data_IF_320686271347
#
_entry.id   IF_320686271347
#
_cell.length_a   1.000
_cell.length_b   1.000
_cell.length_c   1.000
_cell.angle_alpha   90.00
_cell.angle_beta   90.00
_cell.angle_gamma   90.00
#
_symmetry.space_group_name_H-M   'P 1'
#
loop_
_entity.id
_entity.type
_entity.pdbx_description
1 polymer ?
#
# COMPACT_ATOMS: atom_id res chain seq x y z
N UNK A 1 -5.77 -22.19 3.06
CA UNK A 1 -4.71 -20.89 2.64
C UNK A 1 -3.75 -20.97 4.21
N UNK A 2 -2.77 -20.72 4.29
CA UNK A 2 -1.93 -19.92 5.50
C UNK A 2 -1.98 -18.35 4.97
N UNK A 3 -2.12 -17.54 6.21
CA UNK A 3 -1.65 -16.15 6.51
C UNK A 3 -0.47 -15.81 6.79
N UNK A 4 0.32 -14.77 6.48
CA UNK A 4 1.96 -15.22 7.84
C UNK A 4 2.11 -13.52 7.27
N UNK A 5 1.97 -12.58 8.45
CA UNK A 5 1.99 -11.09 8.89
C UNK A 5 3.36 -11.61 9.50
N UNK A 6 4.73 -10.30 8.79
CA UNK A 6 5.86 -10.26 8.69
C UNK A 6 5.69 -8.87 8.99
N UNK A 7 6.46 -8.49 10.41
CA UNK A 7 6.57 -7.19 10.64
C UNK A 7 8.40 -7.22 11.03
N UNK A 8 8.41 -5.50 10.65
CA UNK A 8 10.24 -5.33 10.70
C UNK A 8 10.63 -4.69 10.50
N UNK A 9 11.82 -3.69 11.02
CA UNK A 9 12.34 -2.11 9.87
C UNK A 9 13.44 -3.14 9.21
N UNK A 10 13.23 -1.36 8.70
CA UNK A 10 14.26 -1.31 7.47
C UNK A 10 15.34 -1.97 7.47
N UNK A 11 15.75 -2.90 6.88
CA UNK A 11 17.57 -3.61 6.81
C UNK A 11 17.87 -4.86 7.71
N UNK A 12 16.44 -5.32 8.38
CA UNK A 12 16.59 -6.53 8.98
C UNK A 12 16.58 -7.89 8.16
N UNK A 13 16.83 -7.95 7.23
CA UNK A 13 16.40 -9.00 5.89
C UNK A 13 15.35 -9.55 5.77
N UNK A 14 14.98 -8.89 5.71
CA UNK A 14 13.62 -8.84 5.41
C UNK A 14 12.71 -9.17 4.48
N UNK A 15 13.02 -8.48 3.22
CA UNK A 15 13.17 -8.62 2.06
C UNK A 15 13.67 -10.20 1.47
N UNK A 16 14.82 -10.22 2.20
CA UNK A 16 15.83 -11.99 2.02
C UNK A 16 14.58 -12.95 2.35
N UNK A 17 13.96 -12.87 3.08
CA UNK A 17 13.08 -14.06 3.90
C UNK A 17 11.91 -13.87 3.07
N UNK A 18 11.28 -12.72 2.69
CA UNK A 18 10.32 -12.98 1.58
C UNK A 18 10.35 -13.71 0.29
N UNK A 19 11.36 -13.01 -0.67
CA UNK A 19 12.10 -13.65 -1.53
C UNK A 19 11.74 -15.33 -1.47
N UNK A 20 12.69 -15.75 -0.24
CA UNK A 20 12.58 -17.19 -0.07
C UNK A 20 11.56 -17.90 0.20
N UNK A 21 10.32 -17.04 0.55
CA UNK A 21 9.36 -17.80 0.67
C UNK A 21 8.76 -17.81 -0.57
N UNK A 22 8.65 -16.54 -1.30
CA UNK A 22 8.10 -16.56 -2.23
C UNK A 22 8.37 -17.74 -3.67
N UNK A 23 10.09 -17.79 -3.49
CA UNK A 23 10.35 -18.81 -4.10
C UNK A 23 9.97 -20.11 -4.01
N UNK A 24 10.00 -20.31 -2.73
CA UNK A 24 10.46 -21.63 -2.15
C UNK A 24 9.11 -22.67 -2.29
N UNK A 25 8.00 -21.79 -1.71
CA UNK A 25 6.81 -22.28 -1.67
C UNK A 25 5.50 -21.75 -2.22
N UNK A 26 6.13 -20.31 -3.14
CA UNK A 26 4.83 -20.16 -4.15
C UNK A 26 3.93 -18.89 -3.24
N UNK A 27 5.03 -19.01 -2.36
CA UNK A 27 3.48 -17.73 -1.73
C UNK A 27 3.45 -16.53 -2.19
N UNK A 28 2.57 -15.82 -2.60
CA UNK A 28 1.96 -14.59 -2.83
C UNK A 28 2.51 -13.26 -1.64
N UNK A 29 3.34 -12.16 -2.17
CA UNK A 29 3.10 -11.68 -1.27
C UNK A 29 2.72 -10.01 -1.57
N UNK A 30 2.05 -9.53 -0.46
CA UNK A 30 1.13 -8.17 -0.32
C UNK A 30 1.95 -7.47 0.60
N UNK A 31 2.27 -6.49 -0.02
CA UNK A 31 3.41 -5.36 0.62
C UNK A 31 2.59 -4.42 1.00
N UNK A 32 2.25 -3.76 2.59
CA UNK A 32 1.49 -2.89 2.04
C UNK A 32 1.51 -1.53 2.61
N UNK A 33 3.06 -1.04 2.20
CA UNK A 33 3.51 -0.07 1.64
C UNK A 33 3.82 0.14 -0.10
N UNK A 34 4.19 -0.70 -0.39
CA UNK A 34 3.31 -0.70 -2.02
C UNK A 34 1.98 -0.41 -2.16
N UNK A 35 1.02 -1.20 -1.64
CA UNK A 35 -0.80 -1.41 -1.94
C UNK A 35 -0.72 0.37 -1.22
N UNK A 36 -0.51 0.90 -0.38
CA UNK A 36 -0.65 2.24 -0.24
C UNK A 36 -0.32 3.57 -0.98
N UNK A 37 1.04 3.09 -2.57
CA UNK A 37 0.91 3.96 -3.72
C UNK A 37 0.22 3.42 -4.41
N UNK A 38 -0.17 2.26 -4.68
CA UNK A 38 -0.88 1.76 -5.74
C UNK A 38 -2.65 2.46 -5.68
N UNK A 39 -3.00 2.53 -4.24
CA UNK A 39 -4.57 2.60 -4.02
C UNK A 39 -4.04 4.39 -4.16
N UNK A 40 -2.81 5.07 -3.99
CA UNK A 40 -3.19 6.36 -4.61
C UNK A 40 -3.03 6.75 -6.47
N UNK A 41 -2.98 5.87 -7.05
CA UNK A 41 -2.51 5.64 -8.60
C UNK A 41 -4.26 5.84 -9.28
N UNK A 42 -4.19 7.05 -10.20
CA UNK A 42 -5.24 7.23 -11.13
C UNK A 42 -6.30 5.93 -10.89
N UNK A 43 -7.86 6.39 -11.15
CA UNK A 43 -8.73 5.03 -11.33
C UNK A 43 -8.96 4.65 -9.70
N UNK A 44 -8.52 4.80 -8.78
CA UNK A 44 -8.58 4.77 -7.61
C UNK A 44 -9.57 5.94 -6.60
N UNK A 45 -10.08 5.50 -5.59
CA UNK A 45 -11.22 6.74 -5.10
C UNK A 45 -10.15 6.90 -4.36
N UNK A 46 -9.31 6.32 -3.19
CA UNK A 46 -8.23 7.14 -2.80
C UNK A 46 -7.48 8.40 -3.59
N UNK A 47 -7.52 8.34 -4.69
CA UNK A 47 -6.48 8.90 -5.46
C UNK A 47 -7.46 10.44 -5.53
N UNK A 48 -8.85 10.34 -6.07
CA UNK A 48 -9.88 11.39 -6.10
C UNK A 48 -10.15 11.66 -4.75
N UNK A 49 -10.11 11.37 -3.30
CA UNK A 49 -10.34 12.26 -2.19
C UNK A 49 -9.30 12.55 -1.91
N UNK A 50 -7.79 11.77 -2.32
CA UNK A 50 -6.21 12.70 -1.39
C UNK A 50 -5.90 14.11 -2.89
N UNK A 51 -6.54 13.80 -4.09
CA UNK A 51 -6.62 15.15 -4.69
C UNK A 51 -7.47 16.08 -4.42
N UNK A 52 -9.36 15.67 -3.62
CA UNK A 52 -9.87 16.81 -3.38
C UNK A 52 -9.51 17.25 -2.24
N UNK A 53 -8.67 16.83 -1.19
CA UNK A 53 -8.19 17.39 0.01
C UNK A 53 -7.43 18.20 -0.30
N UNK A 54 -6.12 17.82 -1.09
CA UNK A 54 -4.45 18.36 -0.85
C UNK A 54 -4.66 19.50 -2.54
N UNK A 55 -5.75 19.29 -3.22
CA UNK A 55 -5.68 20.32 -4.26
C UNK A 55 -4.49 20.02 -5.50
N UNK A 56 -4.66 20.46 -6.56
CA UNK A 56 -3.80 19.94 -8.12
C UNK A 56 -2.44 20.37 -7.34
N UNK A 57 -1.90 21.05 -6.48
CA UNK A 57 -0.71 21.01 -5.86
C UNK A 57 0.40 19.99 -6.05
N UNK A 58 -0.92 18.52 -5.65
CA UNK A 58 0.10 17.44 -5.31
C UNK A 58 0.08 16.71 -6.51
N UNK A 59 -0.20 17.24 -7.82
CA UNK A 59 -1.02 16.08 -8.98
C UNK A 59 0.22 16.83 -10.32
N UNK A 60 1.15 15.70 -10.80
CA UNK A 60 1.77 15.60 -11.91
C UNK A 60 1.20 16.16 -13.02
N UNK A 61 1.92 16.34 -13.78
CA UNK A 61 1.70 16.64 -15.62
C UNK A 61 1.18 15.20 -16.13
N UNK A 62 1.59 14.07 -15.88
CA UNK A 62 1.05 13.05 -15.99
C UNK A 62 0.01 12.24 -15.41
N UNK A 63 -0.84 13.41 -14.76
CA UNK A 63 -1.71 12.96 -13.93
C UNK A 63 -1.56 12.27 -12.50
N UNK A 64 -0.34 11.71 -12.22
CA UNK A 64 -0.09 10.72 -10.93
C UNK A 64 0.00 11.77 -10.00
N UNK A 65 0.22 11.31 -8.51
CA UNK A 65 0.34 12.07 -7.49
C UNK A 65 2.01 12.32 -7.26
N UNK A 66 2.21 13.45 -7.12
CA UNK A 66 3.71 13.66 -7.04
C UNK A 66 3.77 13.25 -5.48
N UNK A 67 4.63 12.62 -5.13
CA UNK A 67 4.30 12.15 -3.49
C UNK A 67 5.53 13.03 -2.87
N UNK A 68 6.61 13.24 -3.45
CA UNK A 68 7.56 14.36 -2.91
C UNK A 68 6.51 15.65 -2.67
N UNK A 69 5.95 16.30 -3.28
CA UNK A 69 4.73 17.01 -3.37
C UNK A 69 3.85 17.24 -1.83
N UNK A 70 3.42 15.98 -2.06
CA UNK A 70 2.07 15.65 -0.98
C UNK A 70 3.22 15.21 0.51
N UNK A 71 4.33 14.60 0.26
CA UNK A 71 5.42 14.21 1.68
C UNK A 71 5.84 15.43 2.17
N UNK A 72 6.36 16.63 1.56
CA UNK A 72 6.30 17.91 2.11
C UNK A 72 5.39 18.36 2.83
N UNK A 73 3.93 18.40 2.30
CA UNK A 73 2.64 18.90 3.03
C UNK A 73 2.62 18.19 4.15
N UNK A 74 2.70 16.73 3.92
CA UNK A 74 2.47 16.00 5.64
C UNK A 74 3.41 16.11 6.39
N UNK A 75 4.82 16.37 5.58
CA UNK A 75 5.88 16.31 7.46
C UNK A 75 5.69 17.56 7.44
N UNK A 76 5.00 18.62 7.12
CA UNK A 76 5.51 19.98 8.11
C UNK A 76 4.09 20.34 8.69
N UNK A 77 2.75 19.62 8.67
CA UNK A 77 1.80 19.54 9.14
C UNK A 77 1.41 18.30 9.64
N UNK A 78 1.23 18.06 11.10
CA UNK A 78 0.70 16.92 11.94
C UNK A 78 -1.15 16.15 11.17
N UNK A 79 -1.58 17.67 11.09
CA UNK A 79 -2.81 17.55 11.41
C UNK A 79 -3.58 17.19 9.52
N UNK A 80 -2.64 17.18 8.77
CA UNK A 80 -2.54 16.65 7.01
C UNK A 80 -2.09 15.37 6.72
N UNK A 81 -1.41 14.76 7.81
CA UNK A 81 -1.02 13.95 7.58
C UNK A 81 -1.52 12.40 8.34
N UNK A 82 -2.62 13.32 9.35
CA UNK A 82 -3.43 12.04 9.71
C UNK A 82 -4.69 12.09 8.80
N UNK A 83 -5.27 13.31 8.02
CA UNK A 83 -6.20 13.27 7.39
C UNK A 83 -5.83 12.06 5.84
N UNK A 84 -4.74 12.78 5.43
CA UNK A 84 -4.15 11.24 4.38
C UNK A 84 -4.49 10.17 4.97
N UNK A 85 -3.38 10.07 6.22
CA UNK A 85 -4.13 8.47 6.98
C UNK A 85 -4.99 8.12 7.14
N UNK A 86 -6.42 8.94 7.55
CA UNK A 86 -7.83 8.48 7.35
C UNK A 86 -7.98 7.97 5.80
N UNK A 87 -7.45 8.77 4.76
CA UNK A 87 -7.95 8.71 3.85
C UNK A 87 -7.10 6.86 3.11
N UNK A 88 -5.96 7.34 3.30
CA UNK A 88 -4.93 5.70 2.55
C UNK A 88 -5.28 4.48 3.60
N UNK A 89 -5.29 4.29 5.08
CA UNK A 89 -5.61 3.24 5.56
C UNK A 89 -7.13 2.41 5.29
N UNK A 90 -8.31 2.86 5.43
CA UNK A 90 -8.98 2.03 4.87
C UNK A 90 -9.13 1.77 3.60
N UNK A 91 -8.52 2.40 2.70
CA UNK A 91 -8.61 2.19 1.14
C UNK A 91 -6.87 0.65 0.77
N UNK A 92 -5.83 1.12 1.77
CA UNK A 92 -5.18 -0.44 1.51
C UNK A 92 -5.79 -1.60 2.63
N UNK A 93 -6.62 -1.38 3.35
CA UNK A 93 -7.27 -2.61 4.02
C UNK A 93 -8.42 -3.05 2.88
N UNK A 94 -9.08 -2.71 2.88
CA UNK A 94 -10.10 -3.04 1.63
C UNK A 94 -9.27 -3.68 0.55
N UNK A 95 -7.87 -3.53 -0.02
CA UNK A 95 -7.45 -3.56 -1.29
C UNK A 95 -6.26 -5.15 -0.77
N UNK A 96 -5.87 -5.08 0.60
CA UNK A 96 -5.68 -6.01 1.35
C UNK A 96 -6.56 -7.58 1.64
N UNK A 97 -8.06 -7.15 1.69
CA UNK A 97 -9.05 -7.72 2.29
C UNK A 97 -9.01 -8.45 0.67
N UNK A 98 -9.79 -7.35 -0.51
CA UNK A 98 -9.32 -8.51 -1.74
C UNK A 98 -8.38 -9.04 -2.55
N UNK A 99 -7.37 -8.76 -2.31
CA UNK A 99 -5.98 -9.83 -2.61
C UNK A 99 -6.53 -11.02 -1.92
N UNK A 100 -6.39 -11.01 -0.52
CA UNK A 100 -6.62 -12.30 0.74
C UNK A 100 -7.72 -13.26 -0.61
N UNK A 101 -8.80 -12.99 -0.65
CA UNK A 101 -10.46 -13.13 -1.12
C UNK A 101 -9.49 -14.04 -2.44
N UNK A 102 -8.92 -12.87 -3.48
CA UNK A 102 -8.47 -13.91 -4.69
C UNK A 102 -7.51 -14.68 -4.68
N UNK A 103 -6.45 -14.71 -3.55
CA UNK A 103 -5.38 -15.82 -3.49
C UNK A 103 -6.47 -17.22 -2.68
N UNK A 104 -7.69 -16.84 -2.68
CA UNK A 104 -8.54 -18.02 -1.92
C UNK A 104 -9.14 -18.80 -2.69
N UNK A 105 -9.72 -18.03 -3.59
CA UNK A 105 -10.01 -18.56 -5.23
C UNK A 105 -8.87 -19.00 -6.02
N UNK A 106 -7.81 -18.73 -5.98
CA UNK A 106 -7.02 -19.39 -6.69
C UNK A 106 -6.21 -20.60 -6.23
N UNK A 107 -6.42 -21.15 -4.95
CA UNK A 107 -6.37 -22.08 -4.10
C UNK A 107 -4.80 -22.34 -3.83
N UNK A 108 -4.29 -20.72 -3.57
CA UNK A 108 -2.61 -20.36 -3.02
C UNK A 108 -2.61 -21.06 -1.58
N UNK A 109 -1.73 -21.94 -1.25
CA UNK A 109 -1.70 -22.22 -0.05
C UNK A 109 -0.81 -21.04 1.05
N UNK A 110 -0.26 -20.11 0.97
CA UNK A 110 0.61 -19.75 1.68
C UNK A 110 0.58 -17.73 0.34
N UNK A 111 -0.20 -17.08 1.76
CA UNK A 111 -0.06 -15.02 1.24
C UNK A 111 0.68 -15.02 2.99
N UNK A 112 1.63 -14.14 2.07
CA UNK A 112 2.63 -13.03 3.15
C UNK A 112 2.02 -12.14 2.91
N UNK A 113 1.74 -11.00 3.86
CA UNK A 113 1.38 -9.69 3.73
C UNK A 113 2.57 -8.73 5.34
N UNK A 114 3.08 -8.12 4.79
CA UNK A 114 3.80 -6.85 4.99
C UNK A 114 3.31 -5.30 5.85
#
# INVERSE_FOLDING_TARGET
>A
MKIIGVTGGVGAGKSTVLNYLHKRYGAKLILADLVGHEVMEPGHEAYEQVVKVFGREIVSEDKTIDRKALGAIVFADEKKRMILNRIIHPAVRQEILRRLEEAELLHLSYVVVE
#
